data_IF_763989003674
#
_entry.id   IF_763989003674
#
_cell.length_a   1.000
_cell.length_b   1.000
_cell.length_c   1.000
_cell.angle_alpha   90.00
_cell.angle_beta   90.00
_cell.angle_gamma   90.00
#
_symmetry.space_group_name_H-M   'P 1'
#
loop_
_entity.id
_entity.type
_entity.pdbx_description
1 polymer ?
#
# COMPACT_ATOMS: atom_id res chain seq x y z
N UNK A 1 -11.64 48.97 -28.55
CA UNK A 1 -10.97 48.48 -27.81
C UNK A 1 -10.90 46.97 -27.40
N UNK A 2 -9.98 46.07 -27.68
CA UNK A 2 -10.07 44.43 -28.45
C UNK A 2 -10.82 43.83 -27.44
N UNK A 3 -12.21 43.11 -28.31
CA UNK A 3 -12.28 41.61 -28.03
C UNK A 3 -11.86 40.85 -28.69
N UNK A 4 -10.65 40.19 -28.21
CA UNK A 4 -10.02 38.87 -27.72
C UNK A 4 -11.03 37.91 -28.01
N UNK A 5 -11.08 37.37 -29.07
CA UNK A 5 -12.37 36.07 -29.52
C UNK A 5 -11.22 34.68 -28.14
N UNK A 6 -12.46 34.24 -27.59
CA UNK A 6 -11.27 33.22 -26.99
C UNK A 6 -11.16 32.31 -28.21
N UNK A 7 -9.46 32.27 -28.15
CA UNK A 7 -8.98 31.39 -29.25
C UNK A 7 -9.50 29.41 -29.06
N UNK A 8 -9.73 29.36 -29.90
CA UNK A 8 -10.33 27.89 -29.71
C UNK A 8 -9.08 26.84 -29.36
N UNK A 9 -8.77 26.67 -29.12
CA UNK A 9 -7.14 25.78 -28.45
C UNK A 9 -7.55 24.88 -29.73
N UNK A 10 -6.22 25.13 -30.66
CA UNK A 10 -6.02 23.72 -31.82
C UNK A 10 -5.95 22.48 -31.19
N UNK A 11 -5.98 21.59 -32.08
CA UNK A 11 -5.31 20.37 -31.38
C UNK A 11 -4.37 20.09 -31.67
N UNK A 12 -3.57 20.77 -31.85
CA UNK A 12 -1.65 21.06 -31.27
C UNK A 12 -1.61 21.14 -30.64
N UNK A 13 -1.89 22.37 -29.72
CA UNK A 13 -2.22 22.80 -28.29
C UNK A 13 -2.02 21.73 -27.53
N UNK A 14 -3.51 21.51 -27.53
CA UNK A 14 -3.83 20.26 -26.75
C UNK A 14 -3.20 19.19 -26.74
N UNK A 15 -2.35 18.75 -28.09
CA UNK A 15 -1.37 17.39 -28.01
C UNK A 15 0.12 18.25 -27.57
N UNK A 16 0.66 19.14 -27.48
CA UNK A 16 1.61 19.70 -27.10
C UNK A 16 1.47 20.09 -25.14
N UNK A 17 0.68 20.39 -25.06
CA UNK A 17 -0.02 20.36 -23.60
C UNK A 17 0.19 18.91 -22.79
N UNK A 18 -0.24 18.06 -23.61
CA UNK A 18 -0.61 16.19 -23.12
C UNK A 18 0.71 16.04 -22.94
N UNK A 19 1.79 16.13 -23.79
CA UNK A 19 3.36 15.67 -23.87
C UNK A 19 4.07 16.42 -22.97
N UNK A 20 3.81 17.62 -22.80
CA UNK A 20 4.62 18.52 -21.57
C UNK A 20 4.24 17.29 -20.10
N UNK A 21 2.95 17.59 -19.92
CA UNK A 21 2.32 16.86 -18.92
C UNK A 21 3.08 15.68 -19.00
N UNK A 22 2.72 14.94 -19.77
CA UNK A 22 3.84 13.80 -19.47
C UNK A 22 5.03 13.29 -19.28
N UNK A 23 5.77 14.84 -20.08
CA UNK A 23 7.18 14.48 -19.85
C UNK A 23 7.46 14.93 -18.45
N UNK A 24 6.71 15.70 -18.01
CA UNK A 24 6.70 16.53 -16.69
C UNK A 24 6.82 15.10 -15.59
N UNK A 25 6.09 14.25 -15.49
CA UNK A 25 5.47 12.89 -15.00
C UNK A 25 6.97 12.22 -15.08
N UNK A 26 7.24 12.36 -15.90
CA UNK A 26 8.39 11.10 -16.53
C UNK A 26 9.55 11.42 -15.85
N UNK A 27 10.14 12.66 -15.79
CA UNK A 27 10.86 13.47 -14.96
C UNK A 27 10.90 13.49 -13.79
N UNK A 28 9.74 13.45 -12.95
CA UNK A 28 9.52 13.29 -11.34
C UNK A 28 9.64 11.58 -11.34
N UNK A 29 9.08 10.85 -12.04
CA UNK A 29 9.72 8.95 -12.03
C UNK A 29 10.95 8.89 -11.59
N UNK A 30 11.52 9.54 -12.84
CA UNK A 30 13.18 9.08 -13.18
C UNK A 30 13.89 9.92 -12.24
N UNK A 31 13.81 11.04 -11.38
CA UNK A 31 13.94 11.94 -10.11
C UNK A 31 13.72 10.52 -9.22
N UNK A 32 13.16 9.91 -8.93
CA UNK A 32 12.50 9.55 -7.38
C UNK A 32 13.79 9.10 -7.11
N UNK A 33 14.08 8.83 -5.98
CA UNK A 33 15.62 8.00 -4.74
C UNK A 33 15.17 6.42 -4.99
N UNK A 34 15.92 5.89 -5.41
CA UNK A 34 15.94 4.31 -5.18
C UNK A 34 17.22 4.14 -4.64
N UNK A 35 16.60 3.03 -3.99
CA UNK A 35 17.76 2.07 -2.94
C UNK A 35 18.10 0.47 -3.98
N UNK A 36 18.90 -0.34 -3.51
CA UNK A 36 19.70 -1.39 -4.33
C UNK A 36 18.91 -2.34 -3.53
N UNK A 37 18.42 -3.32 -4.46
CA UNK A 37 17.63 -4.74 -4.52
C UNK A 37 18.21 -5.31 -3.11
N UNK A 38 19.55 -5.30 -3.31
CA UNK A 38 19.87 -6.20 -2.06
C UNK A 38 19.94 -5.83 -0.67
N UNK A 39 19.38 -4.20 -0.09
CA UNK A 39 19.72 -3.82 0.87
C UNK A 39 17.92 -3.83 0.63
N UNK A 40 17.14 -3.93 -0.52
CA UNK A 40 15.47 -3.27 -0.06
C UNK A 40 14.96 -4.85 0.42
N UNK A 41 15.99 -6.06 -0.21
CA UNK A 41 15.11 -7.77 0.05
C UNK A 41 16.02 -7.91 1.74
N UNK A 42 17.33 -7.70 2.14
CA UNK A 42 17.84 -7.45 3.37
C UNK A 42 16.81 -7.22 4.61
N UNK A 43 16.18 -5.84 3.93
CA UNK A 43 14.80 -5.04 5.16
C UNK A 43 13.77 -5.88 4.80
N UNK A 44 13.17 -6.23 3.97
CA UNK A 44 12.10 -7.03 3.72
C UNK A 44 12.52 -8.77 4.86
N UNK A 45 13.87 -9.35 4.66
CA UNK A 45 13.74 -10.66 5.09
C UNK A 45 13.70 -10.41 6.52
N UNK A 46 15.15 -9.27 6.91
CA UNK A 46 14.39 -8.32 8.50
C UNK A 46 13.14 -8.52 9.15
N UNK A 47 12.30 -8.05 8.66
CA UNK A 47 10.82 -7.37 8.96
C UNK A 47 10.58 -8.79 9.37
N UNK A 48 10.34 -10.35 8.24
CA UNK A 48 9.71 -11.28 8.14
C UNK A 48 9.88 -12.07 9.24
N UNK A 49 11.61 -11.73 9.79
CA UNK A 49 12.54 -12.75 10.48
C UNK A 49 12.08 -11.87 12.21
N UNK A 50 11.36 -10.78 12.54
CA UNK A 50 11.38 -10.21 13.89
C UNK A 50 9.99 -9.89 14.29
N UNK A 51 9.20 -10.19 13.18
CA UNK A 51 7.27 -9.91 13.26
C UNK A 51 7.35 -11.27 13.35
N UNK A 52 6.37 -11.60 14.59
CA UNK A 52 5.79 -13.11 14.68
C UNK A 52 4.65 -13.05 13.79
N UNK A 53 4.52 -14.00 13.02
CA UNK A 53 3.10 -14.70 12.59
C UNK A 53 2.21 -15.62 13.30
N UNK A 54 0.57 -15.11 13.71
CA UNK A 54 0.53 -16.18 13.78
C UNK A 54 -0.08 -17.75 12.96
N UNK A 55 -0.08 -17.31 11.84
CA UNK A 55 -0.72 -18.15 10.63
C UNK A 55 0.31 -18.63 9.94
N UNK A 56 2.10 -18.56 10.86
CA UNK A 56 2.86 -19.65 10.10
C UNK A 56 3.34 -19.94 11.70
N UNK A 57 2.55 -21.18 12.21
CA UNK A 57 3.02 -22.14 13.17
C UNK A 57 4.49 -22.64 12.57
N UNK A 58 5.44 -23.04 11.89
CA UNK A 58 6.10 -23.65 11.02
C UNK A 58 7.49 -22.90 11.59
N UNK A 59 7.11 -21.99 11.70
CA UNK A 59 8.29 -20.85 12.31
C UNK A 59 8.26 -20.22 13.36
N UNK A 60 6.60 -20.06 13.58
CA UNK A 60 6.24 -18.88 15.02
C UNK A 60 6.05 -19.62 16.58
N UNK A 61 5.76 -20.74 15.74
CA UNK A 61 5.55 -22.17 16.93
C UNK A 61 3.56 -21.78 16.81
N UNK A 62 2.72 -22.57 17.51
CA UNK A 62 1.36 -22.80 17.84
C UNK A 62 0.93 -21.30 18.58
N UNK A 63 0.10 -20.78 17.91
CA UNK A 63 -0.88 -19.50 18.61
C UNK A 63 -1.60 -20.31 20.13
N UNK A 64 -1.43 -19.81 20.63
CA UNK A 64 -1.98 -19.73 22.70
C UNK A 64 -3.21 -19.34 22.46
N UNK A 65 -4.31 -20.33 23.35
CA UNK A 65 -6.21 -20.15 23.02
C UNK A 65 -6.19 -19.18 23.71
N UNK A 66 -5.38 -18.20 24.65
CA UNK A 66 -5.08 -17.10 25.09
C UNK A 66 -5.00 -16.00 24.36
N UNK A 67 -4.16 -15.85 23.23
CA UNK A 67 -3.52 -14.76 22.24
C UNK A 67 -4.59 -15.14 21.01
N UNK A 68 -6.05 -16.06 21.54
CA UNK A 68 -6.19 -15.75 19.44
C UNK A 68 -7.69 -15.54 19.94
N UNK A 69 -7.87 -14.33 19.79
CA UNK A 69 -9.28 -13.70 20.13
C UNK A 69 -10.27 -14.80 19.51
N UNK A 70 -10.63 -15.55 18.49
CA UNK A 70 -11.89 -16.34 17.98
C UNK A 70 -11.70 -18.00 18.98
N UNK A 71 -10.68 -17.77 19.88
CA UNK A 71 -10.33 -19.56 20.30
C UNK A 71 -12.13 -19.57 21.33
N UNK A 72 -12.51 -20.75 20.98
CA UNK A 72 -13.70 -21.37 21.68
C UNK A 72 -12.92 -21.00 23.24
N UNK A 73 -14.00 -20.30 24.19
CA UNK A 73 -13.80 -20.15 25.06
C UNK A 73 -14.42 -21.59 25.76
N UNK A 74 -13.44 -22.06 26.42
CA UNK A 74 -14.29 -23.45 27.02
C UNK A 74 -15.71 -23.52 27.15
N UNK A 75 -16.22 -24.78 26.66
CA UNK A 75 -17.28 -25.41 27.10
C UNK A 75 -17.83 -25.49 28.70
N UNK A 76 -17.59 -24.07 29.72
CA UNK A 76 -17.83 -23.62 31.00
C UNK A 76 -18.13 -22.76 31.37
N UNK A 77 -19.59 -22.15 31.44
CA UNK A 77 -20.12 -21.37 32.03
C UNK A 77 -19.90 -19.97 31.95
N UNK A 78 -20.81 -19.10 30.79
CA UNK A 78 -21.00 -17.57 31.58
C UNK A 78 -20.98 -16.96 30.17
N UNK A 79 -22.55 -16.24 29.60
CA UNK A 79 -22.74 -15.46 28.82
C UNK A 79 -21.75 -14.54 27.86
N UNK A 80 -21.81 -15.38 26.86
CA UNK A 80 -21.05 -14.18 25.41
C UNK A 80 -22.84 -13.93 24.66
N UNK A 81 -22.75 -12.39 24.42
CA UNK A 81 -23.86 -11.77 24.19
C UNK A 81 -24.21 -11.68 22.72
N UNK A 82 -25.36 -12.45 22.14
CA UNK A 82 -26.05 -11.80 21.27
C UNK A 82 -25.88 -11.12 20.58
N UNK A 83 -25.85 -10.50 19.58
CA UNK A 83 -25.97 -9.43 18.72
C UNK A 83 -27.78 -9.36 18.22
N UNK A 84 -28.83 -8.98 18.57
CA UNK A 84 -29.73 -8.77 18.48
C UNK A 84 -30.65 -8.47 17.39
#
# INVERSE_FOLDING_TARGET
MMNGRPHKQSMSELKLRRLTEHNQRLREDLARPRIRVSEASASLIRYCKTTKDPLVPSVWGPVAKNEDPYAQQGTGGGKCCVVQ
#
